data_IF_190329415372
#
_entry.id   IF_190329415372
#
_cell.length_a   1.000
_cell.length_b   1.000
_cell.length_c   1.000
_cell.angle_alpha   90.00
_cell.angle_beta   90.00
_cell.angle_gamma   90.00
#
_symmetry.space_group_name_H-M   'P 1'
#
loop_
_entity.id
_entity.type
_entity.pdbx_description
1 polymer ?
#
# COMPACT_ATOMS: atom_id res chain seq x y z
N UNK A 1 -2.63 -10.81 -27.84
CA UNK A 1 -3.09 -10.45 -26.52
C UNK A 1 -2.03 -9.60 -25.69
N UNK A 2 -2.39 -8.89 -25.33
CA UNK A 2 -1.54 -8.22 -24.23
C UNK A 2 -2.02 -8.68 -22.91
N UNK A 3 -1.11 -9.24 -22.13
CA UNK A 3 -1.34 -9.43 -20.96
C UNK A 3 -0.48 -8.15 -19.95
N UNK A 4 -1.63 -7.25 -19.87
CA UNK A 4 -0.95 -6.05 -19.00
C UNK A 4 -0.78 -6.85 -17.28
N UNK A 5 0.33 -6.77 -17.48
CA UNK A 5 0.62 -7.32 -16.07
C UNK A 5 0.88 -5.81 -14.98
N UNK A 6 0.14 -5.68 -13.96
CA UNK A 6 0.29 -4.63 -12.90
C UNK A 6 1.05 -5.33 -11.77
N UNK A 7 1.65 -4.26 -11.02
CA UNK A 7 2.48 -4.37 -10.18
C UNK A 7 1.52 -4.97 -8.85
N UNK A 8 2.41 -6.35 -8.71
CA UNK A 8 1.73 -7.54 -7.50
C UNK A 8 2.74 -8.01 -6.99
N UNK A 9 2.23 -8.20 -5.16
CA UNK A 9 3.01 -8.63 -4.12
C UNK A 9 2.42 -9.76 -3.76
N UNK A 10 2.72 -10.90 -2.90
CA UNK A 10 2.27 -11.85 -3.26
C UNK A 10 2.25 -12.46 -1.30
N UNK A 11 1.41 -12.35 -0.15
CA UNK A 11 2.43 -13.13 0.76
C UNK A 11 1.23 -14.80 1.47
N UNK A 12 1.96 -14.98 2.12
CA UNK A 12 1.37 -16.48 3.00
C UNK A 12 2.23 -16.43 4.47
N UNK A 13 0.84 -16.43 5.38
CA UNK A 13 0.53 -16.34 6.58
C UNK A 13 -0.25 -17.84 7.33
N UNK A 14 0.31 -17.64 8.43
CA UNK A 14 -0.09 -19.10 9.05
C UNK A 14 -1.27 -18.11 9.74
N UNK A 15 -2.45 -17.71 9.60
CA UNK A 15 -3.45 -16.66 10.39
C UNK A 15 -4.50 -16.80 10.12
N UNK A 16 -5.74 -16.92 10.47
CA UNK A 16 -6.89 -16.58 9.99
C UNK A 16 -7.20 -15.34 9.20
N UNK A 17 -8.23 -15.38 7.67
CA UNK A 17 -8.45 -14.12 7.08
C UNK A 17 -8.60 -13.47 7.95
N UNK A 18 -9.43 -13.41 8.80
CA UNK A 18 -10.12 -12.24 9.25
C UNK A 18 -8.69 -11.48 10.57
N UNK A 19 -7.93 -12.37 11.03
CA UNK A 19 -6.66 -11.56 11.87
C UNK A 19 -6.06 -11.03 10.50
N UNK A 20 -5.79 -11.55 9.20
CA UNK A 20 -5.44 -10.45 8.04
C UNK A 20 -5.79 -9.70 7.84
N UNK A 21 -7.39 -9.76 7.52
CA UNK A 21 -7.90 -8.34 7.17
C UNK A 21 -8.09 -7.15 8.62
N UNK A 22 -7.47 -7.39 9.61
CA UNK A 22 -7.62 -6.84 10.87
C UNK A 22 -6.34 -5.83 10.81
N UNK A 23 -4.94 -6.74 10.40
CA UNK A 23 -4.07 -6.09 10.27
C UNK A 23 -3.99 -5.43 8.47
N UNK A 24 -4.33 -5.62 7.57
CA UNK A 24 -4.55 -4.81 6.45
C UNK A 24 -5.27 -3.37 6.45
N UNK A 25 -5.93 -2.96 7.40
CA UNK A 25 -7.01 -2.17 7.84
C UNK A 25 -6.35 -1.35 8.74
N UNK A 26 -5.47 -1.69 9.70
CA UNK A 26 -4.02 -1.34 10.30
C UNK A 26 -3.32 -0.24 9.36
N UNK A 27 -3.58 0.55 8.94
CA UNK A 27 -2.31 0.75 7.48
C UNK A 27 -1.02 1.50 8.35
N UNK A 28 -1.37 2.39 9.46
CA UNK A 28 -0.28 3.05 10.25
C UNK A 28 0.73 2.24 10.81
N UNK A 29 0.16 0.89 11.55
CA UNK A 29 0.49 -0.43 12.04
C UNK A 29 1.93 -1.17 11.05
N UNK A 30 1.67 -0.92 9.72
CA UNK A 30 2.55 -1.72 8.58
C UNK A 30 2.67 -0.62 7.58
N UNK A 31 2.30 0.00 7.04
CA UNK A 31 2.94 1.09 6.16
C UNK A 31 3.33 2.47 6.40
N UNK A 32 2.73 3.07 7.21
CA UNK A 32 3.51 4.68 7.89
C UNK A 32 2.43 5.41 8.26
N UNK A 33 3.05 5.72 9.58
CA UNK A 33 2.58 5.97 10.43
C UNK A 33 1.98 8.06 10.28
N UNK A 34 2.24 8.25 9.07
CA UNK A 34 2.20 9.68 8.31
C UNK A 34 1.11 9.05 7.71
N UNK A 35 -0.09 8.42 7.80
CA UNK A 35 -1.70 8.87 7.57
C UNK A 35 -2.70 9.50 8.18
N UNK A 36 -2.93 10.28 7.34
CA UNK A 36 -4.69 10.89 8.00
C UNK A 36 -5.83 10.61 7.51
N UNK A 37 -6.63 10.03 8.70
CA UNK A 37 -7.63 9.71 8.08
C UNK A 37 -8.59 8.93 8.13
N UNK A 38 -9.31 8.40 7.64
CA UNK A 38 -10.04 6.35 8.08
C UNK A 38 -9.71 5.58 7.45
N UNK A 39 -8.99 4.59 7.70
CA UNK A 39 -8.79 3.11 6.87
C UNK A 39 -9.23 2.02 6.95
N UNK A 40 -10.63 2.19 7.44
CA UNK A 40 -11.72 0.83 7.93
C UNK A 40 -12.73 0.03 7.48
N UNK A 41 -13.28 1.19 7.03
CA UNK A 41 -15.00 1.34 6.23
C UNK A 41 -15.25 1.73 4.74
N UNK A 42 -15.93 1.30 4.33
CA UNK A 42 -15.92 1.57 2.57
C UNK A 42 -16.56 3.10 3.11
N UNK A 43 -16.07 4.02 2.07
CA UNK A 43 -16.31 5.53 1.66
C UNK A 43 -15.05 6.46 2.87
N UNK A 44 -14.85 5.77 3.46
CA UNK A 44 -13.18 6.23 4.24
C UNK A 44 -12.28 6.56 3.49
N UNK A 45 -11.69 8.40 3.65
CA UNK A 45 -10.96 8.52 2.46
C UNK A 45 -9.57 9.01 3.90
N UNK A 46 -8.36 8.76 3.29
CA UNK A 46 -7.32 8.57 4.23
C UNK A 46 -5.90 8.92 2.97
N UNK A 47 -5.05 9.88 3.61
CA UNK A 47 -4.12 10.77 3.24
C UNK A 47 -2.64 9.82 3.31
N UNK A 48 -1.67 9.57 2.62
CA UNK A 48 -0.63 9.12 2.41
C UNK A 48 0.29 10.18 2.20
N UNK A 49 1.53 10.84 3.01
CA UNK A 49 2.55 11.62 2.79
C UNK A 49 3.87 10.73 3.11
N UNK A 50 5.16 10.89 1.79
CA UNK A 50 6.38 10.41 2.56
C UNK A 50 6.99 11.25 2.11
N UNK A 51 6.50 12.75 2.05
CA UNK A 51 7.05 14.62 1.79
C UNK A 51 7.69 14.45 3.05
N UNK A 52 8.75 14.12 3.60
CA UNK A 52 9.48 14.46 4.97
C UNK A 52 10.49 15.67 4.80
N UNK A 53 10.70 16.10 6.22
CA UNK A 53 11.94 16.43 5.72
C UNK A 53 12.89 15.88 5.90
N UNK A 54 13.07 14.39 5.74
CA UNK A 54 14.10 13.37 5.66
C UNK A 54 14.02 13.25 4.12
N UNK A 55 13.17 13.08 3.74
CA UNK A 55 12.85 12.95 2.18
C UNK A 55 13.56 14.14 1.06
N UNK A 56 13.43 15.34 1.67
CA UNK A 56 13.88 16.58 0.83
C UNK A 56 15.65 16.88 1.42
N UNK A 57 15.70 16.06 2.48
CA UNK A 57 17.39 16.15 2.59
C UNK A 57 18.02 15.18 2.01
N UNK A 58 17.22 13.96 1.88
CA UNK A 58 17.94 12.66 0.76
C UNK A 58 17.38 13.07 -0.17
N UNK A 59 16.79 13.87 -0.73
CA UNK A 59 16.34 14.12 -2.15
C UNK A 59 17.50 14.84 -2.90
N UNK A 60 18.69 15.05 -2.51
CA UNK A 60 19.84 14.60 -3.83
C UNK A 60 19.27 13.60 -4.54
N UNK A 61 17.97 14.28 -4.77
CA UNK A 61 17.34 13.74 -5.73
C UNK A 61 16.50 12.47 -5.47
N UNK A 62 16.25 11.95 -4.18
CA UNK A 62 15.24 11.32 -4.07
C UNK A 62 14.02 11.85 -3.96
N UNK A 63 13.13 11.64 -4.58
CA UNK A 63 11.83 11.57 -4.75
C UNK A 63 11.14 10.82 -3.55
N UNK A 64 10.08 11.32 -3.08
CA UNK A 64 9.10 11.03 -2.23
C UNK A 64 7.37 11.03 -2.72
N UNK A 65 7.01 10.82 -2.20
CA UNK A 65 5.36 10.79 -2.19
C UNK A 65 4.89 11.82 -1.69
N UNK A 66 4.34 13.05 -2.43
CA UNK A 66 4.01 14.34 -1.28
C UNK A 66 2.63 14.19 -0.96
N UNK A 67 2.35 13.39 -1.55
CA UNK A 67 1.04 13.41 -1.31
C UNK A 67 0.39 11.87 -2.00
N UNK A 68 -0.60 10.99 -1.30
CA UNK A 68 -1.64 10.49 -2.36
C UNK A 68 -2.75 10.35 -1.09
N UNK A 69 -4.12 10.30 -1.80
CA UNK A 69 -5.40 10.40 -1.45
C UNK A 69 -6.47 9.11 -2.04
N UNK A 70 -6.78 8.52 -0.73
CA UNK A 70 -7.27 6.92 -1.21
C UNK A 70 -8.82 7.18 -0.50
N UNK A 71 -9.62 6.48 -1.10
CA UNK A 71 -10.72 6.07 -0.69
C UNK A 71 -11.10 4.76 -1.12
N UNK A 72 -11.80 4.22 0.44
CA UNK A 72 -11.94 2.93 0.26
C UNK A 72 -13.14 2.80 -0.53
N UNK A 73 -13.39 2.05 -1.91
CA UNK A 73 -14.21 2.17 -2.25
C UNK A 73 -14.91 0.05 -2.36
N UNK A 74 -14.10 -0.86 -1.73
CA UNK A 74 -14.68 -1.69 -0.98
C UNK A 74 -14.13 -2.35 -0.12
N UNK A 75 -15.19 -3.12 0.64
CA UNK A 75 -14.40 -3.75 2.37
C UNK A 75 -15.37 -4.54 2.58
N UNK A 76 -14.95 -6.18 1.83
CA UNK A 76 -15.70 -7.31 2.53
C UNK A 76 -14.96 -8.06 3.64
N UNK A 77 -15.19 -7.94 4.62
CA UNK A 77 -14.09 -8.48 6.09
C UNK A 77 -13.89 -9.90 5.44
N UNK A 78 -12.67 -10.23 5.68
CA UNK A 78 -11.81 -11.62 5.93
C UNK A 78 -11.57 -11.62 4.46
N UNK A 79 -11.99 -11.00 3.21
CA UNK A 79 -12.36 -11.27 1.92
C UNK A 79 -11.08 -10.50 1.09
N UNK A 80 -11.77 -9.13 0.99
CA UNK A 80 -11.00 -8.06 0.21
C UNK A 80 -10.87 -6.82 1.07
N UNK A 81 -10.29 -5.53 0.74
CA UNK A 81 -10.00 -4.50 0.63
C UNK A 81 -9.81 -3.90 -0.71
N UNK A 82 -10.29 -2.75 -0.95
CA UNK A 82 -10.09 -2.04 -2.07
C UNK A 82 -10.09 -0.43 -1.95
N UNK A 83 -8.97 0.11 -2.43
CA UNK A 83 -8.12 1.46 -2.13
C UNK A 83 -8.62 2.21 -3.66
N UNK A 84 -8.74 3.10 -4.18
CA UNK A 84 -9.03 4.12 -5.25
C UNK A 84 -7.94 5.54 -4.84
N UNK A 85 -7.23 5.47 -5.57
CA UNK A 85 -6.25 6.76 -5.53
C UNK A 85 -6.90 8.04 -6.34
N UNK A 86 -7.27 8.97 -5.45
CA UNK A 86 -8.09 9.79 -5.99
C UNK A 86 -7.70 11.13 -6.46
N UNK A 87 -6.22 11.01 -5.68
CA UNK A 87 -5.27 12.29 -5.95
C UNK A 87 -3.82 12.02 -5.82
N UNK A 88 -3.15 12.84 -5.96
CA UNK A 88 -1.04 11.78 -6.11
C UNK A 88 -0.80 12.99 -6.44
N UNK A 89 0.69 13.23 -5.63
CA UNK A 89 1.49 13.71 -6.23
C UNK A 89 2.80 13.29 -5.65
N UNK A 90 3.84 12.85 -7.01
CA UNK A 90 4.57 12.09 -7.06
C UNK A 90 5.71 13.22 -7.07
N UNK A 91 6.86 13.31 -6.37
CA UNK A 91 7.49 14.30 -6.94
C UNK A 91 8.94 13.86 -7.39
N UNK A 92 9.05 12.23 -7.61
CA UNK A 92 10.34 11.58 -8.39
C UNK A 92 10.22 10.95 -10.18
N UNK A 93 8.88 11.36 -10.00
CA UNK A 93 8.71 11.20 -11.44
C UNK A 93 7.60 12.35 -12.70
N UNK A 94 8.05 12.15 -13.82
CA UNK A 94 7.65 13.36 -14.76
C UNK A 94 6.20 13.59 -14.36
N UNK A 95 5.12 12.47 -14.69
CA UNK A 95 4.17 12.51 -14.09
C UNK A 95 3.79 12.05 -12.46
N UNK A 96 3.63 13.63 -12.28
CA UNK A 96 3.22 13.45 -10.60
C UNK A 96 1.79 13.05 -10.42
N UNK A 97 0.77 13.26 -11.26
CA UNK A 97 -0.37 12.36 -10.74
C UNK A 97 -0.31 10.83 -11.24
N UNK A 98 0.79 10.40 -11.26
CA UNK A 98 1.05 8.46 -12.09
C UNK A 98 -0.06 7.68 -11.18
N UNK A 99 0.11 8.03 -9.84
CA UNK A 99 -1.47 7.31 -9.29
C UNK A 99 -2.59 7.43 -9.10
N UNK A 100 -3.01 8.76 -9.71
CA UNK A 100 -4.43 8.96 -9.52
C UNK A 100 -5.09 8.60 -10.63
N UNK A 101 -6.19 7.54 -9.99
CA UNK A 101 -7.37 7.18 -11.16
C UNK A 101 -6.74 5.43 -10.82
N UNK A 102 -5.68 4.89 -10.55
CA UNK A 102 -5.39 3.74 -10.12
C UNK A 102 -5.96 2.89 -8.88
N UNK A 103 -6.02 1.95 -8.57
CA UNK A 103 -6.49 1.23 -7.67
C UNK A 103 -5.80 -0.08 -7.28
N UNK A 104 -5.99 0.07 -5.44
CA UNK A 104 -5.14 -0.80 -4.86
C UNK A 104 -5.92 -1.84 -4.43
N UNK A 105 -5.66 -3.41 -4.61
CA UNK A 105 -6.75 -4.41 -4.35
C UNK A 105 -5.94 -5.49 -3.26
N UNK A 106 -6.47 -5.87 -2.23
CA UNK A 106 -6.06 -6.60 -0.89
C UNK A 106 -7.15 -7.57 -1.59
N UNK A 107 -6.44 -9.25 -2.16
CA UNK A 107 -7.56 -10.24 -2.04
C UNK A 107 -7.23 -11.33 -0.78
N UNK A 108 -7.65 -11.84 -0.06
CA UNK A 108 -7.59 -12.47 0.82
C UNK A 108 -7.97 -13.95 0.51
N UNK A 109 -7.41 -15.02 0.58
CA UNK A 109 -7.78 -16.67 0.23
C UNK A 109 -7.44 -17.44 1.43
N UNK A 110 -8.74 -18.28 2.16
CA UNK A 110 -8.16 -19.07 2.97
C UNK A 110 -7.73 -20.51 2.68
N UNK A 111 -6.55 -20.92 3.41
CA UNK A 111 -5.75 -21.87 2.43
C UNK A 111 -5.64 -22.65 4.30
N UNK A 112 -5.33 -24.13 3.53
CA UNK A 112 -4.88 -24.77 4.77
C UNK A 112 -4.35 -24.56 5.71
N UNK A 113 -3.08 -23.97 5.64
CA UNK A 113 -2.18 -23.55 6.72
C UNK A 113 -2.44 -22.10 7.05
N UNK A 114 -3.65 -21.08 6.51
CA UNK A 114 -3.62 -20.12 7.28
C UNK A 114 -4.48 -19.50 5.58
N UNK A 115 -3.74 -18.09 5.81
CA UNK A 115 -4.32 -17.01 4.47
C UNK A 115 -3.14 -16.61 3.45
N UNK A 116 -3.43 -16.88 2.15
CA UNK A 116 -2.19 -15.71 1.20
C UNK A 116 -3.72 -15.04 0.80
N UNK A 117 -2.61 -13.37 0.88
CA UNK A 117 -3.02 -12.34 0.61
C UNK A 117 -2.38 -11.79 -0.77
N UNK A 118 -2.75 -11.54 -1.81
CA UNK A 118 -2.69 -11.28 -2.95
C UNK A 118 -2.85 -9.79 -3.06
N UNK A 119 -1.29 -8.93 -3.41
CA UNK A 119 -1.46 -7.27 -3.73
C UNK A 119 -1.91 -7.36 -5.24
N UNK A 120 -2.49 -6.07 -5.51
CA UNK A 120 -2.49 -5.63 -6.53
C UNK A 120 -2.36 -4.06 -6.79
N UNK A 121 -1.68 -3.55 -7.15
CA UNK A 121 -1.71 -1.88 -7.42
C UNK A 121 -2.15 -1.87 -9.36
N UNK A 122 -3.39 -1.90 -9.52
CA UNK A 122 -3.84 -1.89 -10.75
C UNK A 122 -3.80 -0.74 -11.50
N UNK A 123 -3.42 -0.38 -12.78
CA UNK A 123 -2.73 0.93 -13.33
C UNK A 123 -1.49 0.92 -13.24
N UNK A 124 -0.53 0.25 -12.50
CA UNK A 124 0.82 0.41 -12.47
C UNK A 124 1.69 -1.04 -13.05
N UNK A 125 2.05 -0.43 -14.50
CA UNK A 125 2.59 -1.15 -15.68
C UNK A 125 3.90 -0.95 -15.48
N UNK A 126 4.74 -2.37 -15.52
CA UNK A 126 6.58 -1.95 -16.03
C UNK A 126 6.88 -1.48 -17.14
N UNK A 127 6.02 -1.45 -18.27
CA UNK A 127 6.12 -0.76 -19.46
C UNK A 127 5.77 0.77 -19.54
N UNK A 128 4.28 1.49 -18.91
CA UNK A 128 4.09 2.48 -19.20
C UNK A 128 4.16 3.13 -17.65
N UNK A 129 4.30 2.87 -16.46
CA UNK A 129 4.36 3.43 -15.32
C UNK A 129 6.07 3.92 -14.92
N UNK A 130 6.19 5.03 -14.83
CA UNK A 130 7.72 5.76 -14.24
C UNK A 130 8.10 5.26 -13.04
N UNK A 131 7.27 5.17 -11.98
CA UNK A 131 7.47 4.77 -10.61
C UNK A 131 7.65 3.50 -10.41
N UNK A 132 7.14 2.65 -11.91
CA UNK A 132 7.16 0.89 -11.29
C UNK A 132 8.11 0.33 -10.73
N UNK A 133 9.60 0.29 -10.94
CA UNK A 133 10.65 0.13 -9.69
C UNK A 133 10.62 0.26 -8.80
N UNK A 134 10.43 1.32 -8.60
CA UNK A 134 10.64 1.97 -6.78
C UNK A 134 9.28 1.43 -6.06
N UNK A 135 8.06 1.94 -6.69
CA UNK A 135 6.88 1.56 -6.29
C UNK A 135 6.83 -0.10 -5.97
N UNK A 136 7.25 -0.95 -6.87
CA UNK A 136 7.05 -2.12 -6.81
C UNK A 136 8.53 -2.94 -5.73
N UNK A 137 9.16 -2.45 -5.34
CA UNK A 137 10.33 -2.35 -4.15
C UNK A 137 9.78 -2.11 -2.81
N UNK A 138 8.99 -0.71 -3.01
CA UNK A 138 8.15 -0.37 -1.68
C UNK A 138 7.35 -1.64 -1.25
N UNK A 139 6.18 -1.51 -1.79
CA UNK A 139 4.74 -2.52 -2.16
C UNK A 139 5.53 -4.02 -1.33
N UNK A 140 6.27 -4.56 -2.31
CA UNK A 140 6.82 -5.72 -1.89
C UNK A 140 7.68 -5.89 -0.10
N UNK A 141 8.40 -4.73 -0.23
CA UNK A 141 8.67 -4.60 1.62
C UNK A 141 7.47 -4.86 2.39
N UNK A 142 6.63 -3.67 2.42
CA UNK A 142 5.52 -3.73 3.35
C UNK A 142 4.89 -4.86 3.22
N UNK A 143 4.22 -5.22 2.08
CA UNK A 143 3.45 -6.79 1.96
C UNK A 143 4.09 -7.78 2.22
N UNK A 144 5.34 -8.12 2.38
CA UNK A 144 6.01 -9.45 2.50
C UNK A 144 6.98 -9.48 3.91
N UNK A 145 7.02 -8.21 4.34
CA UNK A 145 8.38 -8.13 5.43
C UNK A 145 7.06 -7.27 6.63
N UNK A 146 6.98 -5.92 6.46
CA UNK A 146 6.37 -5.24 7.21
C UNK A 146 4.57 -6.12 7.70
N UNK A 147 4.01 -6.16 6.81
CA UNK A 147 2.37 -6.79 7.48
C UNK A 147 2.48 -8.32 7.93
N UNK A 148 3.64 -9.01 7.61
CA UNK A 148 3.43 -10.34 8.16
C UNK A 148 4.24 -10.65 8.89
N UNK A 149 5.40 -9.28 9.67
CA UNK A 149 5.55 -9.24 10.67
C UNK A 149 4.60 -8.62 11.55
N UNK A 150 3.08 -7.37 11.34
CA UNK A 150 2.49 -7.00 12.21
C UNK A 150 1.82 -8.06 12.74
N UNK A 151 1.34 -9.28 11.73
CA UNK A 151 0.30 -9.94 11.58
C UNK A 151 0.84 -11.36 12.51
N UNK A 152 2.41 -11.39 12.72
CA UNK A 152 2.66 -12.75 13.48
C UNK A 152 3.04 -12.28 15.16
N UNK A 153 3.85 -11.23 14.96
CA UNK A 153 4.27 -10.34 15.90
C UNK A 153 3.67 -9.41 16.82
N UNK A 154 3.02 -8.54 15.96
CA UNK A 154 1.61 -7.92 16.78
C UNK A 154 2.65 -6.15 16.26
N UNK A 155 3.68 -6.21 15.93
CA UNK A 155 4.50 -4.77 15.61
C UNK A 155 4.66 -4.98 14.02
N UNK A 156 5.07 -4.10 13.10
CA UNK A 156 5.13 -4.11 12.05
C UNK A 156 6.18 -3.33 11.57
N UNK A 157 6.66 -2.61 10.65
CA UNK A 157 7.73 -1.89 10.36
C UNK A 157 7.37 -0.98 9.34
N UNK A 158 6.64 0.20 9.86
CA UNK A 158 5.87 1.11 8.88
C UNK A 158 7.07 2.63 8.78
N UNK A 159 6.75 3.04 8.08
CA UNK A 159 7.56 4.57 7.79
C UNK A 159 7.19 5.70 9.14
N UNK A 160 8.24 5.92 9.88
CA UNK A 160 7.95 6.51 11.42
C UNK A 160 7.47 7.68 11.00
N UNK A 161 6.99 7.93 12.06
CA UNK A 161 6.01 9.79 12.33
C UNK A 161 6.78 10.74 12.11
N UNK A 162 7.00 11.37 11.15
CA UNK A 162 7.90 12.69 11.04
C UNK A 162 8.16 13.78 11.94
N UNK A 163 6.49 13.68 12.64
CA UNK A 163 6.64 15.18 13.55
C UNK A 163 7.06 14.39 15.02
N UNK A 164 7.55 13.15 15.30
CA UNK A 164 7.71 12.77 16.29
C UNK A 164 9.13 12.90 17.21
#
# INVERSE_FOLDING_TARGET
MTNTEYLTATMSVGRTPDEVFAAVTDVRAWWSENIIGATTTVHDEFVFTDDSKYAGETAAGKPGIRFARFRLTEVVPGARVVWQVVDSDLTFVDDRAEWTGTTVVFDLTATAQGTTLHFTHEGLTAAGSECFEACSRGWTFYITESLPRLITTGTGDPIPDYNS
#
